data_IF_263391889407
#
_entry.id   IF_263391889407
#
_cell.length_a   1.000
_cell.length_b   1.000
_cell.length_c   1.000
_cell.angle_alpha   90.00
_cell.angle_beta   90.00
_cell.angle_gamma   90.00
#
_symmetry.space_group_name_H-M   'P 1'
#
loop_
_entity.id
_entity.type
_entity.pdbx_description
1 polymer ?
#
# COMPACT_ATOMS: atom_id res chain seq x y z
N UNK A 1 -5.22 -46.30 0.56
CA UNK A 1 -5.08 -46.41 2.04
C UNK A 1 -5.50 -45.10 2.54
N UNK A 2 -6.71 -45.05 3.14
CA UNK A 2 -7.51 -44.07 3.90
C UNK A 2 -6.93 -43.15 4.33
N UNK A 3 -6.76 -41.67 4.35
CA UNK A 3 -5.73 -40.54 5.60
C UNK A 3 -6.53 -40.42 6.63
N UNK A 4 -5.93 -41.04 7.57
CA UNK A 4 -6.02 -40.89 9.22
C UNK A 4 -5.32 -39.48 9.08
N UNK A 5 -6.94 -38.32 9.34
CA UNK A 5 -7.06 -37.24 9.09
C UNK A 5 -6.82 -36.74 10.66
N UNK A 6 -6.73 -37.05 11.64
CA UNK A 6 -6.50 -36.99 13.06
C UNK A 6 -5.65 -37.43 14.32
N UNK A 7 -4.19 -36.86 13.73
CA UNK A 7 -3.23 -37.06 14.56
C UNK A 7 -2.68 -35.84 15.53
N UNK A 8 -3.42 -35.25 16.31
CA UNK A 8 -3.42 -34.20 17.34
C UNK A 8 -1.76 -34.82 17.89
N UNK A 9 -1.77 -35.86 18.36
CA UNK A 9 -0.52 -35.90 19.06
C UNK A 9 1.07 -36.17 18.20
N UNK A 10 1.98 -35.61 19.04
CA UNK A 10 3.90 -36.27 17.96
C UNK A 10 4.28 -37.16 18.66
N UNK A 11 4.68 -37.44 17.55
CA UNK A 11 5.25 -38.97 17.98
C UNK A 11 6.81 -38.64 17.13
N UNK A 12 7.62 -38.93 18.31
CA UNK A 12 9.21 -39.28 17.62
C UNK A 12 9.33 -39.89 16.43
N UNK A 13 9.89 -39.86 15.39
CA UNK A 13 10.39 -40.79 14.23
C UNK A 13 11.27 -42.17 14.42
N UNK A 14 11.05 -43.07 14.20
CA UNK A 14 12.36 -44.15 14.33
C UNK A 14 12.39 -44.52 13.09
N UNK A 15 13.76 -44.89 12.96
CA UNK A 15 14.39 -45.19 11.61
C UNK A 15 14.96 -44.60 10.41
N UNK A 16 13.85 -44.37 9.00
CA UNK A 16 14.52 -43.75 8.11
C UNK A 16 13.37 -42.60 7.93
N UNK A 17 12.18 -42.64 8.92
CA UNK A 17 10.71 -42.01 8.77
C UNK A 17 10.95 -40.60 9.20
N UNK A 18 10.33 -39.50 8.92
CA UNK A 18 10.35 -37.79 9.39
C UNK A 18 8.84 -37.63 10.39
N UNK A 19 9.66 -36.98 10.94
CA UNK A 19 8.55 -36.20 11.43
C UNK A 19 7.77 -35.28 11.25
N UNK A 20 6.15 -34.93 11.78
CA UNK A 20 5.19 -34.08 11.11
C UNK A 20 4.73 -34.18 9.79
N UNK A 21 4.11 -33.49 9.52
CA UNK A 21 3.28 -33.68 7.80
C UNK A 21 4.32 -33.27 6.91
N UNK A 22 4.35 -34.78 5.81
CA UNK A 22 5.39 -34.48 4.65
C UNK A 22 4.73 -33.43 3.82
N UNK A 23 3.90 -32.80 3.98
CA UNK A 23 3.04 -31.89 3.06
C UNK A 23 2.34 -30.74 4.08
N UNK A 24 2.57 -29.32 3.87
CA UNK A 24 2.27 -28.30 4.62
C UNK A 24 1.33 -27.29 3.91
N UNK A 25 0.36 -26.98 4.25
CA UNK A 25 -0.41 -25.76 3.46
C UNK A 25 0.16 -24.50 4.03
N UNK A 26 0.32 -23.64 3.40
CA UNK A 26 0.77 -22.35 3.72
C UNK A 26 -0.80 -21.93 4.81
N UNK A 27 -0.20 -21.71 6.43
CA UNK A 27 -1.12 -20.98 7.10
C UNK A 27 -1.99 -19.57 7.09
N UNK A 28 -2.97 -19.38 7.03
CA UNK A 28 -3.45 -17.97 7.65
C UNK A 28 -2.51 -16.94 8.12
N UNK A 29 -1.95 -15.87 7.65
CA UNK A 29 -1.18 -14.86 8.65
C UNK A 29 -2.03 -14.22 9.65
N UNK A 30 -1.85 -13.45 10.34
CA UNK A 30 -2.24 -12.55 11.61
C UNK A 30 -2.99 -11.17 10.05
N UNK A 31 -2.14 -10.97 9.06
CA UNK A 31 -3.02 -9.67 8.19
C UNK A 31 -4.11 -10.53 7.14
N UNK A 32 -3.86 -11.72 6.68
CA UNK A 32 -4.95 -12.80 6.19
C UNK A 32 -5.99 -12.80 7.18
N UNK A 33 -6.19 -12.76 8.44
CA UNK A 33 -7.32 -12.55 9.70
C UNK A 33 -7.53 -11.71 9.51
N UNK A 34 -6.96 -10.53 9.95
CA UNK A 34 -7.39 -8.84 9.57
C UNK A 34 -8.03 -8.74 8.44
N UNK A 35 -7.72 -9.06 7.02
CA UNK A 35 -8.28 -8.79 6.38
C UNK A 35 -10.15 -9.30 5.82
N UNK A 36 -10.30 -10.37 6.09
CA UNK A 36 -10.99 -11.50 6.37
C UNK A 36 -12.14 -11.00 7.66
N UNK A 37 -11.63 -10.60 8.99
CA UNK A 37 -12.14 -9.53 10.21
C UNK A 37 -13.12 -8.31 9.77
N UNK A 38 -12.18 -7.32 8.72
CA UNK A 38 -12.69 -6.32 8.17
C UNK A 38 -14.22 -6.58 6.91
N UNK A 39 -14.68 -7.94 6.56
CA UNK A 39 -15.83 -8.42 6.36
C UNK A 39 -16.18 -8.20 4.91
N UNK A 40 -14.93 -7.37 3.80
CA UNK A 40 -14.94 -6.90 2.63
C UNK A 40 -14.32 -8.38 1.66
N UNK A 41 -14.22 -8.05 0.33
CA UNK A 41 -14.08 -9.29 -0.04
C UNK A 41 -12.58 -9.17 -0.42
N UNK A 42 -11.46 -10.24 -0.90
CA UNK A 42 -10.10 -10.04 -1.26
C UNK A 42 -10.16 -10.31 -2.86
N UNK A 43 -8.94 -9.55 -3.58
CA UNK A 43 -8.67 -10.60 -4.93
C UNK A 43 -7.31 -11.08 -4.57
N UNK A 44 -7.53 -12.59 -5.39
CA UNK A 44 -6.59 -13.31 -5.11
C UNK A 44 -5.65 -13.78 -6.46
N UNK A 45 -4.43 -13.42 -7.20
CA UNK A 45 -4.59 -14.10 -8.51
C UNK A 45 -3.38 -13.17 -8.68
N UNK A 46 -2.95 -13.43 -10.08
CA UNK A 46 -1.72 -13.23 -10.68
C UNK A 46 -1.37 -11.47 -10.88
N UNK A 47 -2.71 -10.88 -11.09
CA UNK A 47 -2.86 -9.74 -11.64
C UNK A 47 -4.39 -8.99 -11.83
N UNK A 48 -4.65 -8.05 -11.80
CA UNK A 48 -5.73 -7.23 -12.17
C UNK A 48 -5.69 -6.50 -13.28
N UNK A 49 -6.55 -6.98 -14.57
CA UNK A 49 -6.53 -5.76 -15.57
C UNK A 49 -6.89 -4.52 -15.29
N UNK A 50 -7.97 -4.28 -14.22
CA UNK A 50 -8.28 -2.89 -13.70
C UNK A 50 -9.18 -2.72 -12.46
N UNK A 51 -8.56 -2.08 -11.85
CA UNK A 51 -8.60 -2.04 -10.06
C UNK A 51 -10.03 -1.64 -10.22
N UNK A 52 -10.62 -0.62 -11.40
CA UNK A 52 -12.15 -0.22 -11.42
C UNK A 52 -12.97 -1.41 -11.74
N UNK A 53 -12.73 -3.33 -11.80
CA UNK A 53 -13.52 -4.10 -12.24
C UNK A 53 -13.84 -4.53 -10.68
N UNK A 54 -13.45 -4.22 -9.88
CA UNK A 54 -12.95 -5.22 -8.36
C UNK A 54 -14.47 -4.77 -7.64
N UNK A 55 -15.53 -5.89 -7.10
CA UNK A 55 -16.69 -5.58 -6.28
C UNK A 55 -16.25 -4.69 -4.96
N UNK A 56 -16.75 -3.68 -5.06
CA UNK A 56 -16.94 -3.02 -3.94
C UNK A 56 -17.83 -3.42 -2.73
N UNK A 57 -17.54 -4.05 -1.15
CA UNK A 57 -18.51 -3.98 -0.11
C UNK A 57 -18.00 -2.97 0.44
N UNK A 58 -19.82 -2.65 1.79
CA UNK A 58 -19.37 -1.59 2.35
C UNK A 58 -18.21 -1.91 3.52
N UNK A 59 -17.63 -1.00 3.45
CA UNK A 59 -16.51 -0.93 4.30
C UNK A 59 -16.43 -0.39 6.27
N UNK A 60 -17.29 -1.23 6.79
CA UNK A 60 -17.68 -0.17 8.37
C UNK A 60 -16.31 0.56 8.64
N UNK A 61 -15.21 0.15 8.86
CA UNK A 61 -14.27 0.70 9.39
C UNK A 61 -13.64 2.06 9.00
N UNK A 62 -13.90 1.75 7.74
CA UNK A 62 -13.28 3.03 6.69
C UNK A 62 -14.41 4.11 6.27
N UNK A 63 -16.14 3.65 6.60
CA UNK A 63 -17.04 4.14 6.15
C UNK A 63 -17.34 4.55 4.83
N UNK A 64 -16.41 3.82 4.27
CA UNK A 64 -16.77 3.90 2.36
C UNK A 64 -16.78 2.37 1.99
N UNK A 65 -16.39 2.34 0.75
CA UNK A 65 -16.72 0.27 -0.21
C UNK A 65 -15.28 0.09 -0.48
N UNK A 66 -14.99 -0.99 -0.33
CA UNK A 66 -13.68 -1.19 -0.71
C UNK A 66 -13.46 -3.14 -1.24
N UNK A 67 -12.38 -3.44 -1.32
CA UNK A 67 -11.63 -4.31 -2.11
C UNK A 67 -10.10 -4.41 -1.74
N UNK A 68 -10.14 -5.53 -0.87
CA UNK A 68 -8.57 -5.92 -0.82
C UNK A 68 -7.73 -6.68 -1.77
N UNK A 69 -6.33 -6.29 -1.82
CA UNK A 69 -5.72 -6.76 -3.03
C UNK A 69 -4.67 -7.45 -2.68
N UNK A 70 -4.55 -9.05 -2.97
CA UNK A 70 -3.76 -9.82 -2.18
C UNK A 70 -2.94 -10.39 -3.53
N UNK A 71 -1.96 -10.28 -4.68
CA UNK A 71 -1.46 -11.09 -5.72
C UNK A 71 -0.39 -11.98 -5.53
N UNK A 72 -0.37 -12.74 -6.22
CA UNK A 72 0.50 -13.78 -6.04
C UNK A 72 1.79 -14.01 -5.94
N UNK A 73 2.68 -13.72 -4.86
CA UNK A 73 4.14 -13.58 -4.66
C UNK A 73 4.25 -12.55 -4.02
N UNK A 74 3.31 -11.50 -4.07
CA UNK A 74 3.35 -10.28 -2.75
C UNK A 74 2.68 -10.52 -1.50
N UNK A 75 2.16 -11.81 -0.88
CA UNK A 75 1.82 -12.08 -0.13
C UNK A 75 3.19 -11.66 1.34
N UNK A 76 2.35 -11.13 2.85
CA UNK A 76 3.43 -11.21 3.44
C UNK A 76 3.61 -10.00 3.33
N UNK A 77 4.51 -9.56 1.84
CA UNK A 77 4.98 -7.75 2.05
C UNK A 77 4.26 -7.03 1.62
N UNK A 78 3.55 -6.54 1.31
CA UNK A 78 3.08 -5.57 0.15
C UNK A 78 1.65 -5.90 0.43
N UNK A 79 0.84 -5.03 1.10
CA UNK A 79 -0.62 -5.01 0.92
C UNK A 79 -1.21 -3.90 0.21
N UNK A 80 -2.07 -4.28 -0.29
CA UNK A 80 -3.23 -3.33 -1.42
C UNK A 80 -4.60 -3.75 -1.38
N UNK A 81 -5.47 -2.35 -1.29
CA UNK A 81 -6.92 -2.12 -1.70
C UNK A 81 -7.22 -0.95 -2.27
N UNK A 82 -8.26 -1.32 -3.15
CA UNK A 82 -9.16 -0.28 -3.48
C UNK A 82 -10.02 0.53 -2.26
N UNK A 83 -10.42 1.44 -2.21
CA UNK A 83 -11.69 2.16 -1.54
C UNK A 83 -12.33 3.25 -2.25
N UNK A 84 -13.21 3.20 -1.92
CA UNK A 84 -14.48 4.09 -2.60
C UNK A 84 -14.87 5.22 -1.65
N UNK A 85 -14.62 6.37 -1.78
CA UNK A 85 -14.92 7.68 -0.92
C UNK A 85 -16.55 7.85 -1.05
N UNK A 86 -17.56 8.22 -0.55
CA UNK A 86 -18.59 8.24 -0.98
C UNK A 86 -19.05 9.59 -1.70
N UNK A 87 -20.24 9.57 -2.10
CA UNK A 87 -20.83 10.84 -3.19
C UNK A 87 -20.75 12.23 -2.24
N UNK A 88 -19.94 13.03 -2.20
CA UNK A 88 -19.51 14.37 -1.25
C UNK A 88 -19.54 14.29 0.29
N UNK A 89 -18.93 12.85 0.53
CA UNK A 89 -18.94 12.53 1.69
C UNK A 89 -16.86 12.30 1.78
N UNK A 90 -17.15 11.91 3.15
CA UNK A 90 -15.40 11.32 3.59
C UNK A 90 -15.60 9.86 4.52
N UNK A 91 -14.30 9.57 4.31
CA UNK A 91 -13.81 7.94 5.27
C UNK A 91 -13.72 8.82 6.33
N UNK A 92 -13.96 7.57 7.39
CA UNK A 92 -13.77 8.25 8.98
C UNK A 92 -12.25 8.34 8.74
N UNK A 93 -11.87 9.27 9.88
CA UNK A 93 -10.58 9.50 10.57
C UNK A 93 -10.40 8.08 10.74
N UNK A 94 -8.49 8.22 10.90
CA UNK A 94 -7.83 6.82 11.08
C UNK A 94 -6.35 6.73 11.16
N UNK A 95 -5.95 6.41 12.10
CA UNK A 95 -4.44 6.28 11.63
C UNK A 95 -3.68 4.65 12.39
N UNK A 96 -2.74 4.57 11.52
CA UNK A 96 -1.79 3.13 11.69
C UNK A 96 -0.37 3.38 11.97
N UNK A 97 0.01 2.15 12.46
CA UNK A 97 1.19 1.67 12.47
C UNK A 97 2.18 1.19 11.38
N UNK A 98 1.56 1.50 10.28
CA UNK A 98 2.36 1.42 8.54
C UNK A 98 2.33 1.89 7.99
N UNK A 99 3.30 1.91 6.36
CA UNK A 99 3.00 3.09 5.70
C UNK A 99 2.18 2.75 4.41
N UNK A 100 1.71 3.92 4.12
CA UNK A 100 0.83 3.85 2.93
C UNK A 100 0.53 5.08 2.10
N UNK A 101 0.56 4.78 0.70
CA UNK A 101 0.88 5.43 -0.56
C UNK A 101 -0.87 5.26 -1.22
N UNK A 102 -1.10 6.45 -1.46
CA UNK A 102 -2.59 6.46 -2.37
C UNK A 102 -2.11 6.84 -3.85
N UNK A 103 -2.57 6.22 -4.61
CA UNK A 103 -2.95 6.74 -6.04
C UNK A 103 -4.62 6.88 -6.48
N UNK A 104 -4.71 8.39 -6.97
CA UNK A 104 -6.19 8.60 -7.14
C UNK A 104 -6.71 8.23 -8.37
N UNK A 105 -7.53 6.78 -8.46
CA UNK A 105 -8.02 6.42 -9.41
C UNK A 105 -8.70 7.36 -10.59
N UNK A 106 -9.15 7.56 -9.87
CA UNK A 106 -11.20 8.34 -10.38
C UNK A 106 -11.37 9.65 -9.41
N UNK A 107 -12.28 10.30 -9.64
CA UNK A 107 -12.62 11.86 -8.94
C UNK A 107 -11.65 12.94 -8.32
N UNK A 108 -11.85 13.45 -7.44
CA UNK A 108 -10.87 14.63 -6.56
C UNK A 108 -11.72 14.81 -5.63
N UNK A 109 -10.69 15.32 -4.58
CA UNK A 109 -10.97 15.70 -3.33
C UNK A 109 -9.87 16.22 -2.62
N UNK A 110 -9.77 16.35 -1.09
CA UNK A 110 -9.23 16.65 0.08
C UNK A 110 -8.71 15.67 1.10
N UNK A 111 -7.56 15.71 1.51
CA UNK A 111 -6.69 14.57 2.36
C UNK A 111 -6.69 15.59 3.42
N UNK A 112 -7.00 15.49 4.78
CA UNK A 112 -6.66 16.19 6.33
C UNK A 112 -5.68 15.29 6.93
N UNK A 113 -4.62 16.04 7.33
CA UNK A 113 -3.46 15.10 7.69
C UNK A 113 -3.24 15.64 9.32
N UNK A 114 -3.01 15.23 10.84
CA UNK A 114 -2.52 15.50 11.80
C UNK A 114 -1.61 14.94 12.59
N UNK A 115 -1.04 15.48 13.42
CA UNK A 115 -0.85 14.54 14.71
C UNK A 115 -1.09 14.57 15.72
N UNK A 116 -1.43 13.48 16.67
CA UNK A 116 -2.11 13.14 18.03
C UNK A 116 -1.82 14.58 18.63
N UNK A 117 -2.56 15.37 19.32
CA UNK A 117 -2.47 16.59 19.98
C UNK A 117 -2.38 17.96 19.12
N UNK A 118 -2.34 17.86 17.78
CA UNK A 118 -1.93 18.95 16.98
C UNK A 118 -3.59 19.68 16.76
N UNK A 119 -3.75 21.09 17.08
CA UNK A 119 -4.72 21.66 16.43
C UNK A 119 -4.62 21.88 15.09
N UNK A 120 -3.68 22.00 14.64
CA UNK A 120 -3.67 22.45 13.09
C UNK A 120 -3.53 20.73 12.29
N UNK A 121 -4.12 21.10 10.58
CA UNK A 121 -4.94 20.28 10.48
C UNK A 121 -3.75 20.43 8.51
N UNK A 122 -3.31 19.65 8.04
CA UNK A 122 -2.36 19.85 6.68
C UNK A 122 -3.71 19.46 6.20
N UNK A 123 -3.90 20.25 5.22
CA UNK A 123 -4.59 20.01 3.50
C UNK A 123 -4.25 20.38 2.36
N UNK A 124 -4.48 19.10 1.78
CA UNK A 124 -4.24 19.40 0.33
C UNK A 124 -4.87 18.94 -0.62
N UNK A 125 -5.46 19.34 -1.88
CA UNK A 125 -6.21 18.55 -2.73
C UNK A 125 -5.79 17.96 -3.47
N UNK A 126 -6.64 16.91 -4.23
CA UNK A 126 -5.99 15.78 -5.09
C UNK A 126 -7.26 15.75 -6.38
N UNK A 127 -6.53 14.75 -7.30
CA UNK A 127 -7.69 14.21 -8.35
C UNK A 127 -6.80 13.04 -9.32
N UNK A 128 -7.89 12.16 -9.65
CA UNK A 128 -7.17 11.54 -10.96
C UNK A 128 -5.99 11.68 -10.95
N UNK A 129 -5.17 10.69 -11.08
CA UNK A 129 -3.72 10.91 -10.92
C UNK A 129 -2.70 11.12 -10.34
N UNK A 130 -3.02 11.88 -9.05
CA UNK A 130 -2.58 12.38 -7.96
C UNK A 130 -1.85 10.53 -7.13
N UNK A 131 -0.97 11.21 -6.56
CA UNK A 131 -0.45 10.13 -5.64
C UNK A 131 0.42 10.95 -4.33
N UNK A 132 0.22 10.54 -3.43
CA UNK A 132 0.58 10.93 -2.15
C UNK A 132 0.83 9.85 -0.98
N UNK A 133 1.52 10.09 0.37
CA UNK A 133 1.93 9.33 0.88
C UNK A 133 1.42 9.97 2.11
N UNK A 134 0.56 9.01 3.50
CA UNK A 134 0.27 9.36 4.71
C UNK A 134 1.72 8.71 5.59
N UNK A 135 1.76 10.28 6.33
CA UNK A 135 3.02 9.64 7.42
C UNK A 135 2.35 8.75 8.63
N UNK A 136 3.56 7.52 8.71
CA UNK A 136 3.36 6.72 9.92
C UNK A 136 2.39 7.35 10.98
N UNK A 137 1.25 6.76 11.42
CA UNK A 137 0.82 6.95 12.70
C UNK A 137 0.22 8.32 13.24
N UNK A 138 0.06 9.33 11.56
CA UNK A 138 -0.59 10.61 12.14
C UNK A 138 -2.05 10.43 11.50
N UNK A 139 -3.38 10.91 12.06
CA UNK A 139 -4.15 11.21 11.57
C UNK A 139 -4.23 11.35 10.07
N UNK A 140 -5.05 11.09 9.43
CA UNK A 140 -5.68 11.24 8.20
C UNK A 140 -7.57 10.86 7.67
N UNK A 141 -7.81 12.17 7.05
CA UNK A 141 -9.33 11.94 6.48
C UNK A 141 -9.13 12.27 4.81
N UNK A 142 -9.68 11.02 4.26
CA UNK A 142 -9.97 11.57 2.89
C UNK A 142 -11.69 11.96 2.78
N UNK A 143 -11.55 12.94 1.78
CA UNK A 143 -12.94 13.83 2.00
C UNK A 143 -12.83 13.84 0.38
N UNK A 144 -14.46 13.19 -0.39
CA UNK A 144 -14.68 13.29 -1.62
C UNK A 144 -15.63 14.84 -2.22
N UNK A 145 -14.89 16.09 -3.42
CA UNK A 145 -15.65 16.69 -3.60
C UNK A 145 -16.32 16.43 -4.65
N UNK A 146 -16.38 15.65 -4.94
CA UNK A 146 -17.24 14.97 -6.31
C UNK A 146 -19.09 14.76 -6.08
N UNK A 147 -19.86 14.35 -7.03
CA UNK A 147 -21.41 14.24 -6.57
C UNK A 147 -21.19 12.63 -7.16
N UNK A 148 -20.32 11.89 -7.49
CA UNK A 148 -19.87 10.61 -7.90
C UNK A 148 -19.29 10.05 -6.68
N UNK A 149 -18.87 8.90 -6.54
CA UNK A 149 -17.68 8.26 -5.88
C UNK A 149 -16.16 8.54 -6.45
N UNK A 150 -15.50 8.65 -5.76
CA UNK A 150 -13.70 9.33 -5.76
C UNK A 150 -13.13 7.59 -5.20
N UNK A 151 -12.33 7.04 -5.79
CA UNK A 151 -11.85 5.85 -5.96
C UNK A 151 -10.66 5.70 -6.03
N UNK A 152 -9.57 5.53 -5.14
CA UNK A 152 -8.40 5.42 -4.61
C UNK A 152 -8.19 3.52 -4.29
N UNK A 153 -6.21 4.00 -4.95
CA UNK A 153 -5.85 2.40 -4.84
C UNK A 153 -4.62 2.68 -3.89
N UNK A 154 -4.91 1.73 -2.64
CA UNK A 154 -2.95 2.01 -1.52
C UNK A 154 -3.10 1.36 -1.72
N UNK A 155 -1.27 1.66 -1.80
CA UNK A 155 -0.06 0.72 -1.62
C UNK A 155 0.48 0.79 0.34
N UNK A 156 0.20 -0.56 0.90
CA UNK A 156 0.49 -0.53 3.05
C UNK A 156 1.89 -1.72 2.64
N UNK A 157 2.78 -0.92 3.74
CA UNK A 157 2.98 -2.25 4.31
C UNK A 157 2.44 -2.40 5.58
N UNK A 158 1.36 -2.76 5.43
CA UNK A 158 0.60 -3.20 7.02
C UNK A 158 0.71 -5.11 6.69
N UNK A 159 1.12 -5.64 6.11
CA UNK A 159 1.05 -7.42 5.95
C UNK A 159 2.72 -7.02 7.12
N UNK A 160 3.56 -6.55 6.85
CA UNK A 160 4.89 -6.56 7.45
C UNK A 160 4.63 -6.59 9.03
N UNK A 161 3.69 -5.22 9.41
CA UNK A 161 3.59 -4.85 10.41
C UNK A 161 2.27 -5.97 11.52
N UNK A 162 1.24 -6.00 10.97
CA UNK A 162 0.35 -6.75 11.77
C UNK A 162 0.53 -8.43 11.65
N UNK A 163 2.04 -8.92 10.58
CA UNK A 163 2.16 -10.38 10.74
C UNK A 163 3.07 -10.34 11.76
N UNK A 164 4.03 -9.16 12.09
CA UNK A 164 5.03 -9.39 13.44
C UNK A 164 4.50 -9.04 14.99
N UNK A 165 3.65 -7.42 14.49
CA UNK A 165 3.04 -7.51 15.62
C UNK A 165 1.72 -8.13 16.43
N UNK A 166 1.04 -8.76 15.01
CA UNK A 166 -0.31 -9.92 15.70
C UNK A 166 -1.08 -9.41 16.73
N UNK A 167 -1.29 -7.91 16.74
CA UNK A 167 -2.33 -7.26 17.64
C UNK A 167 -3.00 -5.77 16.86
N UNK A 168 -3.93 -6.06 16.50
CA UNK A 168 -4.72 -4.95 15.35
C UNK A 168 -5.03 -3.69 16.79
N UNK A 169 -5.14 -3.42 17.73
CA UNK A 169 -5.38 -2.18 18.35
C UNK A 169 -4.46 -1.65 18.52
N UNK A 170 -3.10 -2.71 18.89
CA UNK A 170 -1.65 -1.65 19.25
C UNK A 170 -1.46 -1.53 17.86
N UNK A 171 -1.56 -1.45 16.65
CA UNK A 171 -1.38 -1.19 15.11
C UNK A 171 -2.28 0.26 14.64
N UNK A 172 -3.51 0.62 15.42
CA UNK A 172 -4.23 1.19 15.04
C UNK A 172 -4.48 2.41 16.63
N UNK A 173 -3.97 2.15 17.15
CA UNK A 173 -4.33 3.24 18.70
C UNK A 173 -3.02 3.05 19.61
N UNK A 174 -2.09 3.05 18.56
CA UNK A 174 -1.02 3.43 18.80
C UNK A 174 -0.48 5.04 19.65
N UNK A 175 -0.27 5.64 21.01
CA UNK A 175 -0.14 6.87 21.41
C UNK A 175 0.71 7.16 20.61
N UNK A 176 2.57 6.88 20.21
CA UNK A 176 3.51 7.10 19.85
C UNK A 176 3.56 8.02 18.75
N UNK A 177 4.28 9.25 18.90
CA UNK A 177 3.99 10.69 17.81
C UNK A 177 5.14 10.30 16.93
N UNK A 178 5.93 10.18 15.55
CA UNK A 178 6.16 10.35 14.88
C UNK A 178 6.75 11.60 14.54
N UNK A 179 7.18 12.52 15.79
CA UNK A 179 7.53 13.76 15.02
C UNK A 179 9.16 14.13 14.03
N UNK A 180 10.31 12.96 13.80
CA UNK A 180 10.94 13.39 13.05
C UNK A 180 10.67 12.74 12.01
N UNK A 181 9.50 12.36 11.43
CA UNK A 181 8.68 11.95 10.18
C UNK A 181 7.50 12.64 9.97
N UNK A 182 6.98 13.25 10.22
CA UNK A 182 5.99 14.69 10.41
C UNK A 182 6.05 15.68 11.25
N UNK A 183 6.39 16.37 11.48
CA UNK A 183 6.70 17.65 11.89
C UNK A 183 5.66 18.79 11.84
N UNK A 184 4.75 18.74 10.89
CA UNK A 184 3.80 19.87 11.00
C UNK A 184 3.93 20.84 9.83
N UNK A 185 4.97 20.66 8.85
CA UNK A 185 6.24 21.92 8.55
C UNK A 185 4.66 22.56 7.01
N UNK A 186 4.75 23.32 6.64
CA UNK A 186 3.78 24.25 6.00
C UNK A 186 4.05 23.47 4.58
N UNK A 187 5.37 23.46 4.29
CA UNK A 187 5.85 22.87 3.01
C UNK A 187 5.22 21.35 2.93
N UNK A 188 5.40 20.49 4.08
CA UNK A 188 5.18 19.16 4.04
C UNK A 188 4.47 18.45 2.44
N UNK A 189 3.19 18.85 2.50
CA UNK A 189 2.28 18.23 1.32
C UNK A 189 2.33 19.69 -0.20
N UNK A 190 3.63 20.60 -0.70
CA UNK A 190 4.01 21.14 -1.02
C UNK A 190 4.36 19.62 -2.09
N UNK A 191 4.52 19.99 -3.51
CA UNK A 191 4.94 19.06 -5.08
C UNK A 191 6.13 19.82 -4.96
N UNK A 192 7.48 18.87 -4.94
CA UNK A 192 8.35 19.07 -5.48
C UNK A 192 8.86 18.28 -6.31
N UNK A 193 9.48 19.02 -7.61
CA UNK A 193 9.80 18.23 -8.85
C UNK A 193 11.44 17.92 -8.93
N UNK A 194 12.03 18.48 -8.05
CA UNK A 194 13.72 18.23 -8.14
C UNK A 194 13.85 17.14 -8.10
N UNK A 195 14.92 16.55 -8.96
CA UNK A 195 15.21 15.36 -9.02
C UNK A 195 16.98 15.65 -8.14
N UNK A 196 17.16 14.40 -7.88
CA UNK A 196 18.35 13.83 -6.78
C UNK A 196 18.73 12.65 -6.64
N UNK A 197 20.17 12.50 -6.49
CA UNK A 197 20.25 10.29 -6.80
C UNK A 197 19.97 10.29 -5.54
N UNK A 198 19.07 8.57 -5.49
CA UNK A 198 18.87 7.99 -4.44
C UNK A 198 20.31 7.68 -3.81
N UNK A 199 20.28 7.14 -2.31
CA UNK A 199 21.33 7.08 -1.54
C UNK A 199 22.10 5.81 -1.55
N UNK A 200 21.19 5.23 -2.26
CA UNK A 200 21.93 4.07 -2.39
C UNK A 200 22.41 3.51 -3.51
N UNK A 201 21.94 3.62 -4.69
CA UNK A 201 22.20 3.22 -6.34
C UNK A 201 21.99 4.24 -7.43
N UNK A 202 21.70 5.88 -6.76
CA UNK A 202 22.74 6.82 -7.47
C UNK A 202 21.34 7.30 -8.93
N UNK A 203 19.94 6.35 -8.79
CA UNK A 203 19.04 6.63 -9.81
C UNK A 203 18.59 8.00 -9.47
N UNK A 204 17.58 8.13 -10.39
CA UNK A 204 16.53 9.54 -10.25
C UNK A 204 15.61 9.16 -9.23
N UNK A 205 15.83 10.05 -7.92
CA UNK A 205 14.31 9.95 -6.78
C UNK A 205 14.05 11.41 -6.73
N UNK A 206 12.94 11.82 -6.25
CA UNK A 206 12.34 13.08 -6.09
C UNK A 206 12.03 12.78 -4.85
N UNK A 207 12.38 13.83 -3.53
CA UNK A 207 11.87 13.60 -2.63
C UNK A 207 10.34 14.94 -2.28
N UNK A 208 9.24 13.85 -1.88
CA UNK A 208 7.93 14.59 -2.08
C UNK A 208 7.18 13.75 -1.53
N UNK A 209 6.17 14.38 -0.83
CA UNK A 209 4.84 13.67 -0.24
C UNK A 209 3.58 13.94 -0.89
N UNK A 210 3.85 14.39 -2.23
CA UNK A 210 2.76 14.57 -2.92
C UNK A 210 3.14 14.76 -4.48
N UNK A 211 2.60 13.88 -5.35
CA UNK A 211 2.74 14.15 -6.42
C UNK A 211 1.51 14.61 -7.20
N UNK A 212 1.13 15.53 -8.26
CA UNK A 212 -0.56 16.26 -8.56
C UNK A 212 -0.96 14.81 -9.64
N UNK A 213 0.03 14.71 -10.64
CA UNK A 213 -0.24 13.71 -11.65
C UNK A 213 0.87 12.98 -12.24
N UNK A 214 0.48 11.60 -11.78
CA UNK A 214 1.70 10.65 -12.06
C UNK A 214 2.23 10.08 -13.52
N UNK A 215 0.41 10.60 -14.25
CA UNK A 215 0.90 9.93 -15.41
C UNK A 215 1.83 11.31 -16.36
N UNK A 216 1.83 12.61 -16.08
CA UNK A 216 2.34 13.37 -16.99
C UNK A 216 3.33 14.25 -16.21
N UNK A 217 3.83 13.51 -15.18
CA UNK A 217 4.98 13.99 -14.23
C UNK A 217 6.23 13.68 -15.33
N UNK A 218 7.36 14.18 -14.83
CA UNK A 218 8.50 14.39 -15.70
C UNK A 218 9.10 13.20 -15.11
N UNK A 219 9.93 12.22 -16.73
CA UNK A 219 10.51 11.10 -15.75
C UNK A 219 12.09 11.29 -16.53
N UNK A 220 12.61 11.22 -15.67
CA UNK A 220 14.47 10.51 -16.57
C UNK A 220 14.90 9.43 -17.15
N UNK A 221 15.50 9.91 -18.33
CA UNK A 221 15.79 8.38 -18.94
C UNK A 221 16.48 7.14 -18.05
N UNK A 222 16.41 6.27 -17.71
CA UNK A 222 16.93 5.46 -17.10
C UNK A 222 17.81 4.13 -17.76
N UNK A 223 17.32 3.67 -18.86
CA UNK A 223 17.37 3.05 -19.99
C UNK A 223 17.71 1.33 -19.26
N UNK A 224 17.79 1.25 -17.88
CA UNK A 224 18.04 -0.13 -16.95
C UNK A 224 17.29 -1.63 -17.09
N UNK A 225 15.78 -0.96 -17.58
CA UNK A 225 14.89 -2.12 -17.86
C UNK A 225 14.92 -2.72 -19.34
N UNK A 226 14.67 -1.47 -19.67
CA UNK A 226 15.11 -1.37 -21.93
C UNK A 226 15.46 -0.30 -22.09
N UNK A 227 16.07 -0.47 -23.54
CA UNK A 227 16.21 0.89 -24.09
C UNK A 227 15.04 1.87 -24.08
N UNK A 228 15.03 3.17 -23.60
CA UNK A 228 14.17 3.76 -23.59
C UNK A 228 13.24 4.23 -22.55
N UNK A 229 13.55 2.96 -21.65
CA UNK A 229 12.96 3.10 -19.94
C UNK A 229 13.19 4.68 -19.41
N UNK A 230 11.98 5.17 -19.22
CA UNK A 230 11.95 6.29 -17.72
C UNK A 230 11.53 5.71 -16.64
N UNK A 231 12.15 6.32 -15.42
CA UNK A 231 11.68 6.05 -13.92
C UNK A 231 12.08 7.40 -13.29
N UNK A 232 11.51 7.20 -12.32
CA UNK A 232 11.65 8.09 -11.10
C UNK A 232 11.42 7.51 -9.86
N UNK A 233 11.90 7.15 -8.68
CA UNK A 233 11.67 7.29 -7.47
C UNK A 233 11.32 8.04 -6.58
N UNK A 234 9.74 8.60 -6.37
CA UNK A 234 9.19 9.37 -5.05
C UNK A 234 10.02 8.53 -3.83
N UNK A 235 10.54 9.19 -3.33
CA UNK A 235 10.21 8.97 -1.98
C UNK A 235 9.96 10.35 -0.67
N UNK A 236 9.28 9.48 0.14
CA UNK A 236 7.69 9.87 0.68
C UNK A 236 7.64 9.63 1.83
N UNK A 237 7.32 10.95 2.53
CA UNK A 237 7.47 10.93 4.48
C UNK A 237 8.42 10.39 4.73
N UNK A 238 9.51 10.06 4.37
CA UNK A 238 10.69 8.73 5.08
C UNK A 238 10.38 7.81 5.37
N UNK A 239 9.46 7.48 4.50
CA UNK A 239 9.26 5.91 4.76
C UNK A 239 10.64 4.92 4.02
N UNK A 240 10.30 3.63 4.70
CA UNK A 240 10.84 2.57 3.49
C UNK A 240 10.49 2.04 2.47
N UNK A 241 9.19 2.41 2.38
CA UNK A 241 8.01 2.33 1.10
C UNK A 241 8.61 2.43 -0.21
N UNK A 242 9.65 1.54 -0.70
CA UNK A 242 10.29 1.41 -2.14
C UNK A 242 9.17 1.05 -3.26
N UNK A 243 9.17 2.49 -3.77
CA UNK A 243 8.26 1.90 -5.27
C UNK A 243 8.63 3.25 -6.26
N UNK A 244 8.47 2.90 -7.47
CA UNK A 244 9.21 3.73 -8.80
C UNK A 244 7.77 4.00 -9.81
N UNK A 245 7.84 5.03 -10.37
CA UNK A 245 6.83 5.52 -11.59
C UNK A 245 7.95 5.39 -12.41
N UNK A 246 7.01 4.29 -13.64
CA UNK A 246 7.88 4.30 -14.82
C UNK A 246 7.39 3.77 -15.92
N UNK A 247 7.87 4.55 -17.21
CA UNK A 247 7.44 4.62 -18.12
C UNK A 247 8.08 3.36 -19.49
N UNK A 248 7.28 2.21 -20.12
CA UNK A 248 7.99 1.66 -21.06
C UNK A 248 7.80 2.21 -22.28
N UNK A 249 8.61 2.42 -23.34
CA UNK A 249 7.88 2.25 -24.71
C UNK A 249 7.40 1.32 -25.57
N UNK A 250 6.55 1.65 -25.99
CA UNK A 250 5.37 1.13 -27.02
C UNK A 250 6.52 -0.50 -27.77
N UNK A 251 5.84 -1.92 -27.53
CA UNK A 251 6.53 -2.63 -27.88
C UNK A 251 8.11 -3.38 -26.69
N UNK A 252 8.31 -2.43 -25.91
CA UNK A 252 9.38 -2.98 -24.65
C UNK A 252 8.68 -3.53 -23.52
N UNK A 253 9.22 -4.18 -23.33
CA UNK A 253 8.98 -4.74 -21.88
C UNK A 253 10.50 -5.22 -21.29
N UNK A 254 10.03 -4.94 -19.54
CA UNK A 254 11.45 -5.14 -18.62
C UNK A 254 11.47 -6.55 -18.78
N UNK A 255 13.01 -6.83 -18.94
CA UNK A 255 14.02 -7.74 -19.16
C UNK A 255 13.60 -8.78 -17.63
N UNK A 256 13.17 -9.87 -18.27
CA UNK A 256 13.13 -10.47 -16.71
C UNK A 256 14.43 -10.47 -15.39
N UNK A 257 14.48 -10.51 -14.60
CA UNK A 257 15.79 -10.42 -13.71
C UNK A 257 15.33 -10.75 -12.60
N UNK A 258 15.99 -11.61 -11.52
CA UNK A 258 15.72 -12.40 -10.41
C UNK A 258 15.58 -11.13 -9.11
N UNK A 259 14.50 -10.92 -8.47
CA UNK A 259 14.41 -9.95 -7.59
C UNK A 259 13.02 -10.27 -6.41
N UNK A 260 13.32 -9.91 -5.74
CA UNK A 260 12.13 -9.88 -4.56
C UNK A 260 11.03 -9.71 -5.27
N UNK A 261 9.78 -9.97 -4.89
CA UNK A 261 8.07 -10.02 -5.39
C UNK A 261 7.91 -8.46 -5.25
N UNK A 262 7.37 -7.86 -5.94
CA UNK A 262 6.93 -6.55 -5.74
C UNK A 262 5.71 -6.53 -7.22
N UNK A 263 4.70 -5.85 -6.56
CA UNK A 263 3.26 -5.66 -7.57
C UNK A 263 3.58 -4.31 -8.48
N UNK A 264 3.33 -4.72 -9.83
CA UNK A 264 3.30 -3.68 -10.80
C UNK A 264 1.55 -2.62 -10.96
N UNK A 265 1.62 -1.44 -10.69
CA UNK A 265 -0.09 -1.24 -10.47
C UNK A 265 -0.35 -0.48 -11.47
#
# INVERSE_FOLDING_TARGET
>A
MPHEKDQTHWHEPTGTRKAGFGEFKKQPTPYDAFMESEGIPVFRGIGIRRVQDLPLAPWKRTGGRGHYIQLHGTETKWGSYVVEIPPAGALNPEKHMYEEIFLVVEGRGTTEVWQEGDAKRHVFEWQKGSMFSIPMNAWHRLVNATPGGALLLAGTTAPNVLNMINNVSAVFNNPFVFRDRFNGADDFFKPKDDIEPDPVRGLAMRRTNFIPDIVNCDLPLDNRRSPGWRRVEPFMTDNCFYFWIGQHENGRYSKGHAHTSAAVL
#
